data_IF_645239037118
#
_entry.id   IF_645239037118
#
_cell.length_a   1.000
_cell.length_b   1.000
_cell.length_c   1.000
_cell.angle_alpha   90.00
_cell.angle_beta   90.00
_cell.angle_gamma   90.00
#
_symmetry.space_group_name_H-M   'P 1'
#
loop_
_entity.id
_entity.type
_entity.pdbx_description
1 polymer ?
#
# COMPACT_ATOMS: atom_id res chain seq x y z
N UNK A 1 -3.70 -22.64 6.16
CA UNK A 1 -2.53 -21.80 7.25
C UNK A 1 -3.08 -22.76 8.19
N UNK A 2 -1.52 -22.47 9.09
CA UNK A 2 -1.91 -22.87 10.62
C UNK A 2 -2.38 -22.02 11.23
N UNK A 3 -2.92 -22.44 12.85
CA UNK A 3 -3.05 -21.08 14.17
C UNK A 3 -2.28 -20.22 13.88
N UNK A 4 -1.14 -20.43 13.95
CA UNK A 4 -0.14 -19.66 14.10
C UNK A 4 -0.02 -18.49 13.34
N UNK A 5 0.43 -19.01 11.82
CA UNK A 5 0.32 -18.60 10.64
C UNK A 5 -0.98 -17.41 10.30
N UNK A 6 -2.43 -17.75 10.96
CA UNK A 6 -4.07 -17.16 11.08
C UNK A 6 -3.44 -16.10 11.88
N UNK A 7 -3.32 -16.41 13.40
CA UNK A 7 -3.21 -15.57 14.64
C UNK A 7 -2.22 -14.25 13.99
N UNK A 8 -1.41 -14.34 13.55
CA UNK A 8 -0.02 -13.89 13.08
C UNK A 8 -0.59 -12.67 11.81
N UNK A 9 -1.29 -13.13 10.94
CA UNK A 9 -2.14 -12.64 9.86
C UNK A 9 -3.59 -11.32 10.60
N UNK A 10 -4.23 -12.11 11.36
CA UNK A 10 -5.34 -11.72 11.87
C UNK A 10 -4.54 -10.29 12.66
N UNK A 11 -3.92 -10.52 13.82
CA UNK A 11 -2.95 -9.43 14.46
C UNK A 11 -2.25 -8.04 13.57
N UNK A 12 -1.79 -8.25 12.13
CA UNK A 12 -1.18 -7.23 10.94
C UNK A 12 -2.42 -6.75 10.79
N UNK A 13 -3.17 -7.37 10.47
CA UNK A 13 -4.41 -6.74 9.40
C UNK A 13 -5.07 -5.79 10.57
N UNK A 14 -5.50 -6.17 11.63
CA UNK A 14 -6.27 -5.50 12.88
C UNK A 14 -5.13 -4.32 13.34
N UNK A 15 -4.04 -4.47 13.02
CA UNK A 15 -2.78 -3.19 13.72
C UNK A 15 -2.48 -2.43 12.76
N UNK A 16 -2.94 -2.61 11.41
CA UNK A 16 -2.62 -1.87 10.36
C UNK A 16 -4.05 -1.23 9.97
N UNK A 17 -5.49 -1.86 9.57
CA UNK A 17 -6.41 -1.26 9.13
C UNK A 17 -7.61 -1.63 9.73
N UNK A 18 -7.51 -2.38 11.08
CA UNK A 18 -8.67 -2.62 12.22
C UNK A 18 -9.36 -3.65 11.92
N UNK A 19 -8.79 -4.24 10.97
CA UNK A 19 -10.07 -5.74 10.32
C UNK A 19 -10.03 -6.63 11.71
N UNK A 20 -11.08 -7.24 11.53
CA UNK A 20 -11.25 -8.61 12.48
C UNK A 20 -11.61 -9.87 11.73
N UNK A 21 -10.95 -9.83 10.73
CA UNK A 21 -11.48 -10.74 9.43
C UNK A 21 -10.21 -10.75 8.22
N UNK A 22 -9.40 -11.80 7.56
CA UNK A 22 -8.90 -11.94 6.80
C UNK A 22 -9.37 -11.77 5.57
N UNK A 23 -8.86 -11.01 4.93
CA UNK A 23 -9.73 -10.63 3.68
C UNK A 23 -9.62 -11.80 2.38
N UNK A 24 -10.49 -12.11 1.47
CA UNK A 24 -10.58 -13.18 0.65
C UNK A 24 -9.30 -13.01 -0.24
N UNK A 25 -8.43 -13.92 -0.65
CA UNK A 25 -7.69 -14.09 -1.73
C UNK A 25 -7.49 -13.30 -2.82
N UNK A 26 -8.91 -13.22 -3.77
CA UNK A 26 -9.28 -12.31 -4.90
C UNK A 26 -8.74 -10.94 -4.29
N UNK A 27 -9.39 -10.49 -3.39
CA UNK A 27 -9.48 -9.61 -2.85
C UNK A 27 -7.99 -8.44 -2.85
N UNK A 28 -7.22 -9.75 -2.04
CA UNK A 28 -5.50 -9.28 -2.15
C UNK A 28 -4.96 -8.98 -3.19
N UNK A 29 -5.43 -10.15 -4.31
CA UNK A 29 -4.64 -9.72 -5.92
C UNK A 29 -4.50 -8.87 -6.27
N UNK A 30 -5.90 -8.21 -6.18
CA UNK A 30 -7.07 -7.27 -6.91
C UNK A 30 -6.66 -5.59 -6.02
N UNK A 31 -5.68 -5.72 -4.82
CA UNK A 31 -5.40 -4.33 -4.52
C UNK A 31 -3.87 -4.48 -4.61
N UNK A 32 -3.38 -5.25 -4.65
CA UNK A 32 -1.69 -5.82 -5.04
C UNK A 32 -1.48 -4.70 -6.11
N UNK A 33 -2.50 -5.24 -6.94
CA UNK A 33 -2.54 -4.79 -8.77
C UNK A 33 -2.91 -3.58 -8.93
N UNK A 34 -3.63 -2.99 -7.77
CA UNK A 34 -4.20 -1.63 -7.87
C UNK A 34 -3.13 -0.87 -7.31
N UNK A 35 -2.23 -0.70 -6.37
CA UNK A 35 -1.17 -0.66 -5.60
C UNK A 35 -0.24 0.00 -6.51
N UNK A 36 0.14 -1.14 -7.43
CA UNK A 36 1.30 -1.14 -8.18
C UNK A 36 0.98 0.21 -9.63
N UNK A 37 -0.20 -0.26 -9.61
CA UNK A 37 -0.63 0.23 -10.94
C UNK A 37 -0.56 2.02 -10.97
N UNK A 38 -0.86 2.20 -8.99
CA UNK A 38 -0.54 3.82 -8.96
C UNK A 38 0.71 4.38 -8.74
N UNK A 39 1.58 2.86 -8.30
CA UNK A 39 2.67 3.56 -7.78
C UNK A 39 3.50 3.80 -9.39
N UNK A 40 3.07 3.16 -10.31
CA UNK A 40 3.59 3.38 -11.44
C UNK A 40 3.31 4.03 -12.46
N UNK A 41 2.45 5.27 -11.24
CA UNK A 41 1.59 6.40 -12.41
C UNK A 41 2.52 7.81 -13.03
N UNK A 42 3.46 7.53 -12.63
CA UNK A 42 4.62 8.19 -13.10
C UNK A 42 5.32 7.32 -14.96
N UNK A 43 4.82 5.88 -15.27
CA UNK A 43 5.47 5.30 -15.99
C UNK A 43 6.25 4.15 -15.57
N UNK A 44 6.87 4.30 -14.63
CA UNK A 44 8.30 3.09 -13.87
C UNK A 44 8.23 2.85 -12.46
N UNK A 45 8.32 1.31 -12.46
CA UNK A 45 8.17 1.56 -10.93
C UNK A 45 9.70 0.89 -10.80
N UNK A 46 9.98 1.79 -10.11
CA UNK A 46 11.61 1.02 -9.14
C UNK A 46 11.32 -0.20 -8.69
N UNK A 47 12.52 -0.36 -8.70
CA UNK A 47 12.74 -1.42 -7.69
C UNK A 47 12.77 -1.61 -6.21
N UNK A 48 12.85 -0.04 -5.43
CA UNK A 48 12.38 0.12 -4.02
C UNK A 48 11.08 -0.14 -3.91
N UNK A 49 9.78 0.70 -4.57
CA UNK A 49 8.29 1.05 -4.68
C UNK A 49 8.24 -0.65 -4.67
N UNK A 50 8.42 -1.27 -5.78
CA UNK A 50 8.31 -2.66 -5.54
C UNK A 50 8.41 -3.98 -4.83
N UNK A 51 9.61 -3.77 -4.40
CA UNK A 51 10.25 -4.53 -3.44
C UNK A 51 9.77 -4.20 -1.98
N UNK A 52 8.90 -2.80 -2.02
CA UNK A 52 8.41 -2.04 -0.75
C UNK A 52 6.97 -2.87 -0.34
N UNK A 53 6.15 -3.11 -1.79
CA UNK A 53 5.14 -3.42 -2.05
C UNK A 53 4.95 -4.93 -2.27
N UNK A 54 6.20 -5.55 -2.17
CA UNK A 54 6.57 -7.18 -2.40
C UNK A 54 6.54 -7.72 -0.93
N UNK A 55 7.38 -6.75 0.02
CA UNK A 55 7.24 -7.33 1.62
C UNK A 55 6.21 -6.89 1.78
N UNK A 56 5.43 -5.87 2.30
CA UNK A 56 4.46 -5.66 2.72
C UNK A 56 3.39 -7.11 2.13
N UNK A 57 3.21 -7.34 0.98
CA UNK A 57 2.43 -8.49 0.53
C UNK A 57 2.82 -9.75 1.33
N UNK A 58 4.11 -9.95 1.52
CA UNK A 58 4.53 -10.75 2.33
C UNK A 58 4.45 -11.06 3.50
N UNK A 59 4.56 -9.83 3.92
CA UNK A 59 3.79 -9.68 5.84
C UNK A 59 2.96 -10.03 6.01
N UNK A 60 2.14 -9.80 5.02
CA UNK A 60 0.52 -9.84 5.34
C UNK A 60 -0.03 -11.40 4.56
N UNK A 61 1.28 -12.36 4.40
CA UNK A 61 0.86 -13.57 3.27
C UNK A 61 -0.42 -13.57 2.81
N UNK A 62 -0.07 -12.01 1.94
CA UNK A 62 -1.51 -11.92 0.86
C UNK A 62 -0.64 -12.85 -0.89
N UNK A 63 -1.78 -13.43 -1.31
CA UNK A 63 -1.79 -13.99 -2.19
C UNK A 63 -1.53 -13.56 -3.47
N UNK A 64 -1.36 -11.70 -3.61
CA UNK A 64 -0.48 -10.97 -4.31
C UNK A 64 0.91 -11.18 -4.12
N UNK A 65 1.53 -11.43 -3.28
CA UNK A 65 3.13 -11.76 -2.61
C UNK A 65 3.66 -11.84 -4.19
N UNK A 66 3.79 -13.56 -4.98
CA UNK A 66 4.49 -13.83 -5.82
C UNK A 66 3.74 -12.69 -7.19
N UNK A 67 2.67 -12.49 -7.09
CA UNK A 67 2.16 -11.64 -8.29
C UNK A 67 3.32 -10.38 -8.53
N UNK A 68 3.19 -9.86 -6.96
CA UNK A 68 3.95 -8.32 -7.11
C UNK A 68 5.44 -8.50 -7.47
N UNK A 69 5.96 -9.58 -7.60
CA UNK A 69 6.95 -9.33 -8.26
C UNK A 69 7.22 -9.27 -9.61
N UNK A 70 6.38 -9.32 -10.51
CA UNK A 70 6.76 -9.74 -11.91
C UNK A 70 5.47 -9.00 -12.46
N UNK A 71 4.19 -8.42 -11.86
CA UNK A 71 3.15 -7.62 -12.41
C UNK A 71 3.55 -6.89 -13.05
N UNK A 72 3.34 -5.80 -14.47
CA UNK A 72 3.79 -5.27 -15.22
C UNK A 72 3.07 -3.91 -15.27
N UNK A 73 1.94 -4.12 -14.16
CA UNK A 73 0.93 -2.81 -13.89
C UNK A 73 0.98 -1.70 -15.23
N UNK A 74 0.48 -2.24 -16.00
CA UNK A 74 0.13 -1.60 -17.49
C UNK A 74 -1.20 -1.72 -17.66
N UNK A 75 -1.94 -2.62 -17.04
CA UNK A 75 -3.80 -2.82 -17.08
C UNK A 75 -4.21 -1.36 -16.64
N UNK A 76 -5.45 -0.56 -16.92
CA UNK A 76 -6.42 0.03 -16.52
C UNK A 76 -7.27 0.18 -15.23
N UNK A 77 -6.72 0.86 -13.96
CA UNK A 77 -6.90 0.53 -12.41
C UNK A 77 -8.43 0.23 -12.44
N UNK A 78 -9.29 1.30 -13.45
CA UNK A 78 -10.72 0.87 -13.54
C UNK A 78 -11.13 -0.90 -13.75
N UNK A 79 -10.39 -1.28 -14.47
CA UNK A 79 -10.92 -2.50 -15.23
C UNK A 79 -10.39 -3.58 -14.37
N UNK A 80 -9.50 -3.57 -13.16
CA UNK A 80 -8.82 -4.07 -12.05
C UNK A 80 -9.74 -4.61 -10.76
N UNK A 81 -10.16 -2.96 -10.80
CA UNK A 81 -11.23 -2.54 -9.78
C UNK A 81 -12.34 -3.52 -9.78
N UNK A 82 -13.31 -3.37 -11.24
CA UNK A 82 -14.37 -4.24 -11.85
C UNK A 82 -14.24 -5.53 -11.08
N UNK A 83 -13.24 -6.07 -10.63
CA UNK A 83 -13.14 -7.65 -10.26
C UNK A 83 -13.51 -8.10 -8.64
N UNK A 84 -13.78 -6.61 -7.93
CA UNK A 84 -13.61 -5.99 -6.75
C UNK A 84 -15.03 -5.64 -6.07
N UNK A 85 -16.29 -5.99 -5.74
CA UNK A 85 -16.52 -4.98 -5.23
C UNK A 85 -16.55 -4.03 -4.09
N UNK A 86 -15.84 -4.86 -3.42
CA UNK A 86 -15.10 -4.70 -1.79
C UNK A 86 -14.27 -3.59 -1.89
N UNK A 87 -13.32 -3.99 -2.74
CA UNK A 87 -12.25 -2.60 -3.00
C UNK A 87 -12.53 -2.00 -3.51
N UNK A 88 -13.65 -2.05 -4.48
CA UNK A 88 -13.81 -0.76 -5.59
C UNK A 88 -15.00 0.14 -4.54
N UNK A 89 -15.66 -0.46 -3.28
CA UNK A 89 -16.73 0.91 -2.45
C UNK A 89 -16.05 0.93 -1.33
N UNK A 90 -14.89 0.18 -0.76
CA UNK A 90 -14.55 0.79 0.37
C UNK A 90 -13.12 0.81 0.68
N UNK A 91 -12.51 0.15 -0.54
CA UNK A 91 -11.22 0.22 -0.25
C UNK A 91 -10.04 1.14 -1.26
N UNK A 92 -10.68 2.38 -1.73
CA UNK A 92 -10.01 3.29 -2.55
C UNK A 92 -8.98 4.35 -1.85
N UNK A 93 -9.57 4.25 -0.89
CA UNK A 93 -8.83 5.15 0.04
C UNK A 93 -7.48 4.68 0.63
N UNK A 94 -7.51 3.61 0.67
CA UNK A 94 -6.41 2.54 1.18
C UNK A 94 -5.86 2.29 0.38
N UNK A 95 -6.06 2.07 -1.19
CA UNK A 95 -5.12 1.76 -2.11
C UNK A 95 -4.20 2.87 -2.28
N UNK A 96 -4.46 4.27 -2.03
CA UNK A 96 -3.86 5.50 -2.68
C UNK A 96 -2.77 5.56 -1.43
N UNK A 97 -3.66 5.07 0.10
CA UNK A 97 -2.34 5.05 1.51
C UNK A 97 -1.55 4.50 1.03
N UNK A 98 -1.52 2.88 0.28
CA UNK A 98 -0.29 2.29 0.60
C UNK A 98 0.15 2.84 -0.65
N UNK A 99 -0.37 3.11 -1.95
CA UNK A 99 0.20 3.52 -2.52
C UNK A 99 1.77 4.67 -2.49
N UNK A 100 0.76 6.08 -1.71
CA UNK A 100 1.82 7.03 -1.49
C UNK A 100 3.16 6.30 -0.64
N UNK A 101 2.84 5.29 0.29
CA UNK A 101 3.80 4.89 0.77
C UNK A 101 5.11 4.06 0.56
N UNK A 102 4.66 3.63 -0.67
CA UNK A 102 5.52 2.67 -1.93
C UNK A 102 6.36 3.56 -2.76
N UNK A 103 5.42 4.90 -2.96
CA UNK A 103 6.37 5.65 -3.58
C UNK A 103 7.95 6.16 -2.89
N UNK A 104 7.31 6.58 -1.84
CA UNK A 104 8.21 7.14 -0.87
C UNK A 104 9.07 6.04 -0.20
N UNK A 105 8.43 4.97 -0.47
CA UNK A 105 10.34 3.59 -0.16
C UNK A 105 11.39 4.24 -0.33
N UNK A 106 11.87 4.93 -1.18
CA UNK A 106 13.34 5.25 -2.05
C UNK A 106 13.81 6.24 -1.06
N UNK A 107 12.76 7.15 -0.36
CA UNK A 107 12.73 8.30 0.65
C UNK A 107 12.38 9.33 0.21
N UNK A 108 12.23 9.62 -1.17
CA UNK A 108 11.80 10.50 -1.74
C UNK A 108 10.36 10.32 -2.66
N UNK A 109 8.82 11.32 -1.99
CA UNK A 109 8.09 11.09 -2.99
C UNK A 109 8.37 12.71 -3.39
N UNK A 110 8.54 12.49 -4.59
CA UNK A 110 8.37 14.08 -4.98
C UNK A 110 7.04 14.34 -6.16
N UNK A 111 7.22 15.51 -6.18
CA UNK A 111 6.04 16.62 -6.77
C UNK A 111 5.69 15.81 -8.12
N UNK A 112 6.09 15.13 -9.08
CA UNK A 112 5.41 14.37 -10.18
C UNK A 112 4.75 13.03 -9.65
N UNK A 113 5.23 12.15 -8.82
CA UNK A 113 4.72 10.80 -7.96
C UNK A 113 3.19 11.53 -7.65
N UNK A 114 3.58 13.08 -6.81
CA UNK A 114 2.47 13.15 -5.98
C UNK A 114 1.30 13.65 -7.06
N UNK A 115 1.67 14.53 -8.49
CA UNK A 115 0.45 14.71 -9.24
C UNK A 115 -0.27 13.57 -9.68
N UNK A 116 0.92 12.49 -9.76
CA UNK A 116 0.18 11.12 -10.56
C UNK A 116 -0.65 10.49 -9.20
N UNK A 117 -0.63 9.99 -8.31
CA UNK A 117 -1.14 10.08 -7.56
C UNK A 117 -2.58 10.34 -7.26
N UNK A 118 -2.34 12.12 -6.87
CA UNK A 118 -3.50 12.38 -6.78
C UNK A 118 -4.64 12.69 -8.36
N UNK A 119 -4.02 12.27 -9.55
CA UNK A 119 -4.81 12.35 -10.30
C UNK A 119 -5.24 10.54 -10.81
N UNK A 120 -4.44 9.64 -9.86
CA UNK A 120 -5.16 8.29 -9.88
C UNK A 120 -6.62 8.44 -9.18
N UNK A 121 -6.02 9.20 -7.81
CA UNK A 121 -7.18 9.11 -6.60
C UNK A 121 -8.64 10.06 -7.12
N UNK A 122 -8.35 11.23 -7.51
CA UNK A 122 -9.25 11.71 -8.71
C UNK A 122 -10.73 10.59 -9.15
N UNK A 123 -9.38 9.84 -10.40
CA UNK A 123 -10.23 8.48 -11.39
C UNK A 123 -11.05 7.55 -10.55
N UNK A 124 -10.29 7.62 -8.96
CA UNK A 124 -11.00 6.62 -8.08
C UNK A 124 -12.50 7.36 -7.44
N UNK A 125 -12.62 8.92 -7.42
CA UNK A 125 -13.97 9.84 -7.24
C UNK A 125 -13.73 9.96 -5.80
N UNK A 126 -12.31 10.16 -5.64
CA UNK A 126 -11.98 10.72 -3.60
C UNK A 126 -11.50 11.98 -4.12
N UNK A 127 -12.38 12.83 -3.47
CA UNK A 127 -11.67 14.23 -3.18
C UNK A 127 -10.38 14.82 -2.99
N UNK A 128 -10.13 15.58 -3.66
CA UNK A 128 -8.94 16.48 -3.34
C UNK A 128 -8.50 16.45 -2.06
N UNK A 129 -9.32 16.87 -0.93
CA UNK A 129 -9.15 17.48 0.28
C UNK A 129 -8.82 16.00 1.06
N UNK A 130 -9.70 14.99 0.60
CA UNK A 130 -9.16 13.72 1.51
C UNK A 130 -7.75 12.96 0.88
N UNK A 131 -7.52 13.13 -0.55
CA UNK A 131 -6.07 13.00 -0.58
C UNK A 131 -5.11 13.67 -0.34
N UNK A 132 -5.06 15.18 0.40
CA UNK A 132 -4.09 15.61 1.12
C UNK A 132 -4.17 15.34 2.81
N UNK A 133 -5.11 14.68 2.97
CA UNK A 133 -5.77 14.13 4.22
C UNK A 133 -4.76 12.64 4.18
N UNK A 134 -4.86 11.72 3.69
CA UNK A 134 -3.90 10.48 3.26
C UNK A 134 -2.71 11.12 3.23
N UNK A 135 -2.52 12.19 2.45
CA UNK A 135 -0.92 12.33 2.53
C UNK A 135 0.15 12.90 3.52
N UNK A 136 -0.73 13.59 4.38
CA UNK A 136 -0.23 14.06 5.37
C UNK A 136 -0.03 13.10 6.68
N UNK A 137 -1.27 12.13 6.50
CA UNK A 137 -1.07 11.06 7.54
C UNK A 137 0.04 9.91 7.01
N UNK A 138 0.42 9.65 5.69
CA UNK A 138 1.59 9.05 5.80
C UNK A 138 2.62 9.42 5.99
N UNK A 139 3.19 10.55 5.65
CA UNK A 139 4.25 11.84 5.93
C UNK A 139 4.36 11.27 7.75
N UNK A 140 3.39 12.51 8.41
CA UNK A 140 3.33 11.87 9.56
C UNK A 140 3.49 10.61 10.24
N UNK A 141 3.36 9.41 9.87
CA UNK A 141 3.48 8.14 10.21
C UNK A 141 4.64 7.76 9.97
N UNK A 142 5.30 8.33 8.90
CA UNK A 142 6.97 7.77 8.61
C UNK A 142 7.48 8.44 9.69
N UNK A 143 7.54 10.15 9.95
CA UNK A 143 8.20 10.83 10.86
C UNK A 143 8.03 9.96 12.33
N UNK A 144 7.04 9.87 12.62
CA UNK A 144 6.49 9.11 13.84
C UNK A 144 7.29 7.63 14.15
N UNK A 145 7.01 6.79 12.82
CA UNK A 145 8.16 5.56 12.73
C UNK A 145 9.51 5.99 13.18
N UNK A 146 10.30 7.12 12.48
CA UNK A 146 11.79 7.06 12.57
C UNK A 146 11.63 8.03 14.55
N UNK A 147 10.86 8.99 14.72
CA UNK A 147 10.97 8.72 16.34
C UNK A 147 11.01 8.03 16.84
N UNK A 148 9.91 7.04 16.87
CA UNK A 148 9.75 5.70 17.67
C UNK A 148 11.18 5.33 17.88
N UNK A 149 11.69 4.59 16.46
CA UNK A 149 13.10 3.84 16.03
C UNK A 149 14.28 4.62 17.17
N UNK A 150 14.54 5.79 16.75
CA UNK A 150 15.38 6.39 17.69
C UNK A 150 15.01 6.40 19.06
N UNK A 151 14.07 6.74 19.61
CA UNK A 151 13.54 6.75 20.95
C UNK A 151 14.19 4.86 21.39
N UNK A 152 13.53 3.90 20.44
CA UNK A 152 13.70 2.70 21.06
C UNK A 152 15.27 2.01 21.25
N UNK A 153 15.81 2.78 20.48
CA UNK A 153 17.15 1.81 19.89
C UNK A 153 18.44 3.78 19.58
N UNK A 154 18.57 3.95 21.12
CA UNK A 154 19.35 5.67 20.62
C UNK A 154 20.47 5.36 20.14
N UNK A 155 21.57 4.05 20.36
CA UNK A 155 22.47 3.81 19.82
C UNK A 155 22.68 2.85 18.29
N UNK A 156 21.40 2.81 17.65
CA UNK A 156 21.64 2.12 16.23
C UNK A 156 20.64 0.71 16.67
N UNK A 157 19.60 0.40 15.89
CA UNK A 157 19.00 -1.24 16.07
C UNK A 157 20.01 -2.11 16.27
N UNK A 158 19.64 -2.95 16.64
CA UNK A 158 20.51 -4.32 17.44
C UNK A 158 21.00 -5.36 16.14
N UNK A 159 20.13 -5.09 14.82
CA UNK A 159 19.60 -5.97 14.08
C UNK A 159 19.77 -5.15 12.19
#
# INVERSE_FOLDING_TARGET
>A
MSNIEQDAQLWIFNQIYGFNTIPPTGDTEIFTKAILICAKGDGVLSPAERNWVVGRAASLRSSGYELAKTYSADEALADVLANSSAIDKSGRRSIIYVAIQACAADGDFNQEERDKIHAMAQSLGIEEDVVNQIEEVCLEEAKTREKRIALLFPEGAPY
#
